data_IF_947603191008
#
_entry.id   IF_947603191008
#
_cell.length_a   1.000
_cell.length_b   1.000
_cell.length_c   1.000
_cell.angle_alpha   90.00
_cell.angle_beta   90.00
_cell.angle_gamma   90.00
#
_symmetry.space_group_name_H-M   'P 1'
#
loop_
_entity.id
_entity.type
_entity.pdbx_description
1 polymer ?
#
# COMPACT_ATOMS: atom_id res chain seq x y z
N UNK A 1 -23.08 0.50 -53.55
CA UNK A 1 -22.23 0.49 -52.69
C UNK A 1 -22.40 0.50 -51.41
N UNK A 2 -22.67 -0.86 -51.05
CA UNK A 2 -22.89 -1.53 -49.51
C UNK A 2 -21.38 -1.35 -48.62
N UNK A 3 -21.66 -0.69 -47.51
CA UNK A 3 -20.53 -0.50 -46.09
C UNK A 3 -20.12 -1.75 -45.90
N UNK A 4 -19.50 -2.86 -46.34
CA UNK A 4 -18.81 -3.91 -45.28
C UNK A 4 -18.92 -4.01 -43.83
N UNK A 5 -19.61 -4.49 -42.82
CA UNK A 5 -19.44 -4.25 -41.38
C UNK A 5 -18.33 -5.53 -40.86
N UNK A 6 -17.06 -5.04 -41.15
CA UNK A 6 -15.91 -5.88 -40.62
C UNK A 6 -16.69 -6.32 -39.27
N UNK A 7 -17.36 -7.03 -39.23
CA UNK A 7 -17.05 -8.12 -37.66
C UNK A 7 -15.83 -8.21 -36.82
N UNK A 8 -15.37 -8.17 -36.28
CA UNK A 8 -14.26 -8.31 -35.93
C UNK A 8 -14.85 -9.33 -34.61
N UNK A 9 -14.46 -10.88 -35.47
CA UNK A 9 -14.21 -11.69 -34.62
C UNK A 9 -13.23 -11.86 -33.91
N UNK A 10 -13.29 -11.63 -32.09
CA UNK A 10 -12.88 -11.45 -31.17
C UNK A 10 -12.14 -13.36 -30.95
N UNK A 11 -11.56 -13.74 -31.01
CA UNK A 11 -10.68 -15.02 -30.71
C UNK A 11 -11.22 -15.44 -29.41
N UNK A 12 -11.70 -15.70 -28.99
CA UNK A 12 -12.80 -16.33 -27.72
C UNK A 12 -11.00 -17.48 -27.40
N UNK A 13 -10.25 -17.45 -26.11
CA UNK A 13 -9.41 -18.37 -25.57
C UNK A 13 -10.34 -19.16 -25.23
N UNK A 14 -10.22 -20.13 -25.74
CA UNK A 14 -10.97 -21.43 -25.53
C UNK A 14 -10.76 -22.75 -24.34
N UNK A 15 -9.93 -21.57 -23.28
CA UNK A 15 -9.46 -22.59 -22.20
C UNK A 15 -9.30 -20.91 -21.22
N UNK A 16 -9.91 -21.48 -20.05
CA UNK A 16 -9.47 -20.21 -18.80
C UNK A 16 -8.22 -20.40 -18.37
N UNK A 17 -7.65 -19.58 -17.82
CA UNK A 17 -6.17 -19.26 -17.51
C UNK A 17 -6.10 -19.14 -16.07
N UNK A 18 -5.76 -19.22 -15.20
CA UNK A 18 -4.70 -19.59 -14.00
C UNK A 18 -4.10 -18.38 -13.44
N UNK A 19 -4.29 -17.55 -13.26
CA UNK A 19 -2.79 -16.14 -13.78
C UNK A 19 -2.71 -16.09 -12.19
N UNK A 20 -0.95 -16.35 -11.48
CA UNK A 20 -0.57 -16.19 -10.27
C UNK A 20 -0.44 -14.71 -10.13
N UNK A 21 -0.23 -14.23 -9.46
CA UNK A 21 0.51 -13.24 -8.54
C UNK A 21 1.32 -13.17 -7.18
N UNK A 22 2.42 -12.59 -7.21
CA UNK A 22 3.50 -12.62 -5.75
C UNK A 22 3.57 -11.35 -5.98
N UNK A 23 3.60 -10.82 -4.73
CA UNK A 23 4.19 -9.72 -4.34
C UNK A 23 5.80 -9.54 -2.80
N UNK A 24 6.73 -9.86 -4.07
CA UNK A 24 8.20 -10.12 -2.98
C UNK A 24 8.82 -8.64 -2.55
N UNK A 25 9.65 -8.86 -1.32
CA UNK A 25 10.23 -8.31 -0.79
C UNK A 25 11.40 -8.57 -0.89
N UNK A 26 13.02 -7.51 -0.61
CA UNK A 26 13.88 -8.00 -1.36
C UNK A 26 14.70 -9.01 -0.19
N UNK A 27 14.15 -9.62 0.55
CA UNK A 27 14.31 -10.82 1.37
C UNK A 27 14.48 -12.24 0.83
N UNK A 28 15.44 -12.70 0.56
CA UNK A 28 15.20 -13.75 -0.67
C UNK A 28 14.58 -15.27 -0.26
N UNK A 29 14.90 -15.47 0.78
CA UNK A 29 14.88 -17.09 1.90
C UNK A 29 13.18 -17.36 1.91
N UNK A 30 12.05 -16.46 2.19
CA UNK A 30 10.58 -16.80 2.28
C UNK A 30 10.16 -16.69 0.99
N UNK A 31 11.01 -16.00 0.17
CA UNK A 31 10.15 -16.03 -1.40
C UNK A 31 9.60 -17.22 -2.20
N UNK A 32 11.05 -17.95 -2.34
CA UNK A 32 10.95 -18.84 -2.73
C UNK A 32 9.89 -20.04 -2.61
N UNK A 33 9.58 -20.11 -1.31
CA UNK A 33 8.87 -21.19 -0.83
C UNK A 33 7.24 -20.62 -1.54
N UNK A 34 6.96 -19.54 -1.50
CA UNK A 34 5.43 -19.19 -1.79
C UNK A 34 5.40 -19.17 -3.62
N UNK A 35 6.85 -19.02 -4.30
CA UNK A 35 6.58 -19.39 -5.65
C UNK A 35 6.71 -20.81 -5.69
N UNK A 36 7.33 -21.87 -5.18
CA UNK A 36 7.08 -22.96 -5.39
C UNK A 36 5.54 -23.74 -5.19
N UNK A 37 4.92 -22.65 -4.07
CA UNK A 37 3.37 -23.63 -3.95
C UNK A 37 2.63 -22.99 -4.96
N UNK A 38 2.58 -21.57 -5.72
CA UNK A 38 1.79 -21.00 -6.39
C UNK A 38 2.30 -21.86 -7.84
N UNK A 39 3.30 -22.13 -7.92
CA UNK A 39 3.55 -22.35 -9.54
C UNK A 39 3.03 -23.70 -9.83
N UNK A 40 2.42 -24.87 -9.12
CA UNK A 40 1.90 -25.87 -10.10
C UNK A 40 0.08 -25.53 -10.08
N UNK A 41 -0.01 -24.74 -9.07
CA UNK A 41 -1.99 -23.82 -9.13
C UNK A 41 -1.82 -22.58 -10.43
N UNK A 42 -0.48 -22.64 -11.30
CA UNK A 42 -1.22 -21.37 -12.59
C UNK A 42 -0.78 -22.06 -13.50
N UNK A 43 -1.17 -21.27 -14.63
CA UNK A 43 -1.26 -21.68 -15.92
C UNK A 43 0.37 -20.65 -15.94
N UNK A 44 0.49 -19.53 -15.81
CA UNK A 44 1.21 -18.18 -15.29
C UNK A 44 1.33 -18.09 -13.82
N UNK A 45 2.68 -17.53 -13.83
CA UNK A 45 3.12 -16.92 -12.65
C UNK A 45 3.73 -15.20 -12.56
N UNK A 46 3.22 -14.30 -11.92
CA UNK A 46 3.79 -12.98 -12.30
C UNK A 46 3.90 -12.55 -10.93
N UNK A 47 5.48 -12.12 -10.57
CA UNK A 47 6.36 -11.98 -9.68
C UNK A 47 6.91 -10.14 -9.63
N UNK A 48 6.39 -9.01 -8.72
CA UNK A 48 6.48 -8.29 -8.48
C UNK A 48 7.40 -8.00 -7.55
N UNK A 49 8.31 -7.36 -7.47
CA UNK A 49 9.46 -7.09 -6.66
C UNK A 49 9.29 -5.55 -5.82
N UNK A 50 9.30 -5.80 -4.68
CA UNK A 50 8.62 -4.59 -3.90
C UNK A 50 10.12 -3.48 -4.14
N UNK A 51 9.74 -2.52 -4.85
CA UNK A 51 10.43 -1.22 -4.63
C UNK A 51 9.97 -0.33 -3.40
N UNK A 52 11.61 0.01 -2.62
CA UNK A 52 11.43 0.80 -1.21
C UNK A 52 10.68 2.39 -1.84
N UNK A 53 10.68 2.79 -3.11
CA UNK A 53 9.97 4.09 -3.03
C UNK A 53 9.01 3.41 -4.24
N UNK A 54 7.87 3.80 -4.07
CA UNK A 54 6.83 3.76 -4.86
C UNK A 54 5.72 2.85 -4.17
N UNK A 55 3.92 3.66 -4.74
CA UNK A 55 2.79 2.82 -4.39
C UNK A 55 2.70 1.74 -5.90
N UNK A 56 3.33 2.10 -6.79
CA UNK A 56 3.11 1.75 -7.76
C UNK A 56 2.97 0.26 -8.21
N UNK A 57 2.18 -0.75 -8.93
CA UNK A 57 2.14 -2.58 -8.57
C UNK A 57 1.89 -2.72 -10.31
N UNK A 58 3.17 -2.70 -11.34
CA UNK A 58 2.96 -2.48 -12.44
C UNK A 58 2.64 -4.09 -13.03
N UNK A 59 3.28 -4.66 -11.98
CA UNK A 59 3.23 -6.08 -12.12
C UNK A 59 1.27 -6.87 -12.10
N UNK A 60 0.96 -5.76 -11.19
CA UNK A 60 -0.11 -6.44 -10.47
C UNK A 60 -1.08 -5.50 -11.41
N UNK A 61 -0.82 -4.35 -11.77
CA UNK A 61 -1.71 -3.87 -13.41
C UNK A 61 -1.79 -4.46 -14.19
N UNK A 62 -1.17 -4.95 -14.99
CA UNK A 62 -0.40 -5.71 -16.27
C UNK A 62 -1.60 -7.05 -16.05
N UNK A 63 -1.51 -7.76 -14.76
CA UNK A 63 -1.65 -9.17 -14.67
C UNK A 63 -3.69 -8.68 -14.66
N UNK A 64 -4.24 -7.79 -14.07
CA UNK A 64 -5.71 -7.11 -14.05
C UNK A 64 -5.72 -6.85 -15.30
N UNK A 65 -5.08 -6.22 -16.14
CA UNK A 65 -5.62 -6.13 -17.34
C UNK A 65 -5.98 -7.40 -18.48
N UNK A 66 -4.01 -8.25 -18.24
CA UNK A 66 -4.40 -9.60 -18.86
C UNK A 66 -5.61 -10.37 -18.61
N UNK A 67 -5.75 -10.51 -17.78
CA UNK A 67 -7.57 -11.58 -17.17
C UNK A 67 -8.73 -11.32 -17.88
N UNK A 68 -9.26 -12.09 -18.61
CA UNK A 68 -10.44 -12.35 -19.07
C UNK A 68 -11.56 -13.08 -18.84
N UNK A 69 -13.20 -12.75 -18.95
CA UNK A 69 -14.05 -13.82 -18.75
C UNK A 69 -13.78 -15.65 -18.39
N UNK A 70 -14.10 -15.71 -17.55
CA UNK A 70 -13.74 -17.12 -16.87
C UNK A 70 -12.19 -17.53 -16.25
N UNK A 71 -10.83 -16.79 -16.68
CA UNK A 71 -9.90 -16.65 -16.09
C UNK A 71 -9.99 -16.55 -14.80
N UNK A 72 -8.96 -17.20 -13.90
CA UNK A 72 -9.07 -17.01 -12.20
C UNK A 72 -7.47 -16.48 -11.85
N UNK A 73 -7.88 -15.10 -11.03
CA UNK A 73 -6.68 -14.87 -10.46
C UNK A 73 -6.16 -15.48 -9.15
N UNK A 74 -4.99 -15.74 -9.16
CA UNK A 74 -4.80 -17.02 -8.19
C UNK A 74 -3.89 -15.98 -7.18
N UNK A 75 -3.56 -15.71 -5.81
CA UNK A 75 -3.05 -15.79 -4.43
C UNK A 75 -2.62 -16.43 -3.72
N UNK A 76 -1.30 -15.85 -3.15
CA UNK A 76 -1.24 -16.55 -1.99
C UNK A 76 -2.00 -16.41 -0.30
N UNK A 77 -1.86 -14.97 -0.12
CA UNK A 77 -2.45 -14.47 0.81
C UNK A 77 -3.29 -13.18 0.34
N UNK A 78 -4.50 -12.34 1.23
CA UNK A 78 -5.09 -11.03 0.85
C UNK A 78 -3.81 -9.94 1.23
N UNK A 79 -2.63 -9.90 2.30
CA UNK A 79 -1.84 -8.97 2.68
C UNK A 79 -0.70 -8.90 1.63
N UNK A 80 -0.57 -10.23 0.79
CA UNK A 80 0.44 -9.98 0.07
C UNK A 80 0.44 -9.62 -1.51
N UNK A 81 -1.06 -9.95 -1.52
CA UNK A 81 -1.36 -9.26 -2.83
C UNK A 81 -1.94 -7.65 -2.84
N UNK A 82 -3.08 -7.87 -1.91
CA UNK A 82 -3.59 -6.56 -1.59
C UNK A 82 -3.04 -5.63 -1.04
N UNK A 83 -3.01 -4.02 -0.92
CA UNK A 83 -2.66 -3.17 -0.07
C UNK A 83 -3.98 -3.14 1.32
N UNK A 84 -4.67 -3.27 1.21
CA UNK A 84 -6.03 -3.63 2.82
C UNK A 84 -7.03 -4.34 1.93
N UNK A 85 -7.61 -4.72 3.21
CA UNK A 85 -9.13 -5.18 2.78
C UNK A 85 -10.37 -4.38 2.11
N UNK A 86 -10.20 -3.20 1.60
CA UNK A 86 -11.17 -2.58 1.12
C UNK A 86 -10.19 -2.69 -0.57
N UNK A 87 -8.54 -3.10 -0.45
CA UNK A 87 -8.48 -2.81 -1.64
C UNK A 87 -9.04 -4.05 -2.73
N UNK A 88 -8.30 -5.08 -1.78
CA UNK A 88 -9.19 -6.55 -2.06
C UNK A 88 -10.59 -6.57 -2.04
N UNK A 89 -11.58 -6.14 -1.76
CA UNK A 89 -12.73 -6.13 -2.07
C UNK A 89 -12.94 -5.55 -3.12
N UNK A 90 -12.78 -4.22 -3.69
CA UNK A 90 -12.74 -3.50 -4.56
C UNK A 90 -12.14 -4.50 -6.16
N UNK A 91 -11.31 -5.15 -5.80
CA UNK A 91 -10.51 -5.42 -6.86
C UNK A 91 -11.43 -7.11 -7.10
N UNK A 92 -11.89 -7.75 -6.16
CA UNK A 92 -12.66 -8.79 -6.00
C UNK A 92 -13.97 -8.51 -7.32
N UNK A 93 -14.89 -7.44 -6.57
CA UNK A 93 -16.01 -6.65 -7.37
C UNK A 93 -15.71 -6.12 -8.63
N UNK A 94 -14.73 -5.68 -9.05
CA UNK A 94 -13.84 -5.85 -10.55
C UNK A 94 -13.81 -7.03 -11.76
N UNK A 95 -13.35 -7.94 -10.69
CA UNK A 95 -13.14 -9.21 -11.24
C UNK A 95 -14.42 -9.60 -11.49
N UNK A 96 -15.26 -9.62 -10.62
CA UNK A 96 -16.08 -10.22 -10.68
C UNK A 96 -17.25 -10.22 -11.89
N UNK A 97 -17.69 -8.60 -11.76
CA UNK A 97 -18.32 -8.08 -13.02
C UNK A 97 -17.39 -8.65 -14.70
N UNK A 98 -16.19 -8.60 -14.32
CA UNK A 98 -15.41 -8.93 -15.62
C UNK A 98 -15.79 -10.70 -15.79
N UNK A 99 -16.52 -11.34 -14.41
CA UNK A 99 -16.56 -12.74 -15.21
C UNK A 99 -15.25 -13.56 -14.97
N UNK A 100 -14.30 -12.98 -13.73
CA UNK A 100 -13.00 -13.27 -13.71
C UNK A 100 -13.03 -13.97 -11.66
N UNK A 101 -12.78 -15.06 -11.58
CA UNK A 101 -12.72 -15.91 -10.00
C UNK A 101 -11.50 -14.74 -9.08
N UNK A 102 -11.19 -15.04 -8.24
CA UNK A 102 -10.47 -15.15 -7.29
C UNK A 102 -9.93 -16.05 -6.23
N UNK A 103 -8.22 -16.52 -6.42
CA UNK A 103 -8.18 -17.85 -5.63
C UNK A 103 -7.65 -17.38 -4.39
N UNK A 104 -7.79 -16.96 -3.62
CA UNK A 104 -6.83 -17.45 -2.26
C UNK A 104 -6.07 -18.66 -1.74
N UNK A 105 -4.68 -19.21 -2.12
CA UNK A 105 -4.77 -20.37 -1.36
C UNK A 105 -4.29 -20.72 -0.06
N UNK A 106 -3.69 -20.03 0.38
CA UNK A 106 -3.61 -19.73 2.48
C UNK A 106 -5.14 -19.85 2.66
N UNK A 107 -5.99 -19.67 2.76
CA UNK A 107 -7.26 -19.43 2.89
C UNK A 107 -8.34 -20.14 2.57
N UNK A 108 -7.60 -21.55 1.61
CA UNK A 108 -9.09 -22.19 0.79
C UNK A 108 -9.75 -21.68 0.13
N UNK A 109 -10.03 -20.69 -0.09
CA UNK A 109 -10.99 -19.49 -0.85
C UNK A 109 -11.07 -19.48 -2.20
N UNK A 110 -12.47 -19.87 -2.76
CA UNK A 110 -12.21 -19.51 -4.27
C UNK A 110 -13.75 -18.90 -4.62
N UNK A 111 -13.31 -17.36 -4.82
CA UNK A 111 -14.85 -16.69 -5.05
C UNK A 111 -15.36 -16.90 -6.69
N UNK A 112 -14.86 -18.42 -7.20
CA UNK A 112 -16.22 -18.92 -8.69
C UNK A 112 -16.80 -19.85 -7.68
N UNK A 113 -17.50 -19.97 -6.59
CA UNK A 113 -17.96 -20.85 -5.45
C UNK A 113 -18.65 -19.67 -4.87
N UNK A 114 -20.36 -20.11 -4.55
CA UNK A 114 -20.82 -19.22 -3.90
C UNK A 114 -20.30 -18.97 -1.95
N UNK A 115 -19.98 -20.64 -1.37
CA UNK A 115 -19.19 -20.41 -0.23
C UNK A 115 -18.05 -19.88 -0.37
N UNK A 116 -17.11 -19.71 -1.05
CA UNK A 116 -15.99 -18.93 -1.34
C UNK A 116 -16.11 -17.04 -1.37
N UNK A 117 -17.63 -16.69 -2.10
CA UNK A 117 -17.67 -15.92 -1.90
C UNK A 117 -17.90 -15.22 -0.81
N UNK A 118 -18.68 -16.25 -0.07
CA UNK A 118 -19.16 -15.49 1.57
C UNK A 118 -17.92 -15.60 2.42
N UNK A 119 -17.30 -16.48 2.21
CA UNK A 119 -15.55 -16.83 3.24
C UNK A 119 -15.21 -15.70 2.93
N UNK A 120 -14.72 -15.12 1.68
CA UNK A 120 -14.38 -14.08 1.31
C UNK A 120 -14.55 -12.65 2.03
N UNK A 121 -15.82 -12.71 1.79
CA UNK A 121 -15.87 -11.25 2.41
C UNK A 121 -16.24 -10.81 4.00
N UNK A 122 -16.42 -12.10 4.29
CA UNK A 122 -16.45 -12.45 5.95
C UNK A 122 -14.80 -12.04 6.63
N UNK A 123 -13.70 -12.50 5.98
CA UNK A 123 -12.73 -12.47 5.97
C UNK A 123 -11.84 -11.02 5.82
N UNK A 124 -12.27 -10.65 4.66
CA UNK A 124 -12.29 -9.01 4.79
C UNK A 124 -12.58 -8.41 5.47
N UNK A 125 -14.22 -8.45 6.08
CA UNK A 125 -14.75 -7.60 7.00
C UNK A 125 -13.93 -7.77 8.46
N UNK A 126 -13.59 -9.02 8.90
CA UNK A 126 -12.64 -9.10 10.13
C UNK A 126 -11.36 -8.09 9.68
N UNK A 127 -10.65 -8.54 8.49
CA UNK A 127 -9.61 -8.12 8.74
C UNK A 127 -9.58 -6.27 8.53
N UNK A 128 -10.62 -5.67 8.47
CA UNK A 128 -10.93 -4.37 8.01
C UNK A 128 -11.31 -3.66 9.37
N UNK A 129 -11.77 -5.04 10.12
CA UNK A 129 -12.01 -4.31 11.51
C UNK A 129 -10.96 -4.49 12.19
N UNK A 130 -9.87 -5.38 12.78
CA UNK A 130 -8.65 -5.51 13.52
C UNK A 130 -8.35 -4.39 13.06
N UNK A 131 -8.28 -4.17 11.98
CA UNK A 131 -7.01 -2.67 11.58
C UNK A 131 -7.71 -1.53 12.07
N UNK A 132 -8.99 -1.30 11.87
CA UNK A 132 -9.76 -0.45 12.77
C UNK A 132 -9.58 -0.27 14.11
N UNK A 133 -9.59 -1.63 14.43
CA UNK A 133 -8.87 -1.52 16.26
C UNK A 133 -7.61 -1.55 16.51
N UNK A 134 -6.96 -1.82 15.82
CA UNK A 134 -5.82 -1.60 15.71
C UNK A 134 -5.08 0.34 15.54
N UNK A 135 -5.57 0.86 14.92
CA UNK A 135 -5.93 2.52 14.73
C UNK A 135 -6.42 2.92 15.83
N UNK A 136 -7.53 2.58 16.66
CA UNK A 136 -7.95 3.39 17.44
C UNK A 136 -6.92 2.95 18.91
N UNK A 137 -6.14 2.25 19.24
CA UNK A 137 -5.78 1.25 20.02
C UNK A 137 -4.28 2.80 20.05
N UNK A 138 -3.97 2.54 18.82
CA UNK A 138 -2.57 3.46 18.34
C UNK A 138 -3.33 4.70 18.65
N UNK A 139 -4.37 5.52 17.86
CA UNK A 139 -4.25 6.94 18.82
C UNK A 139 -5.09 6.93 20.36
N UNK A 140 -5.37 6.48 20.90
CA UNK A 140 -6.01 6.37 22.35
C UNK A 140 -4.38 6.05 22.78
N UNK A 141 -3.61 5.16 22.54
CA UNK A 141 -2.09 5.43 23.33
C UNK A 141 -1.19 6.64 22.77
N UNK A 142 -1.33 6.95 21.66
CA UNK A 142 -1.00 8.46 21.87
C UNK A 142 -1.55 9.48 22.53
N UNK A 143 -3.12 9.79 22.78
CA UNK A 143 -3.37 10.68 23.54
C UNK A 143 -3.07 10.72 24.87
N UNK A 144 -3.11 9.46 25.56
CA UNK A 144 -2.18 9.00 26.47
C UNK A 144 -0.88 9.67 26.65
N UNK A 145 -0.23 9.43 26.01
CA UNK A 145 1.36 9.96 25.95
C UNK A 145 1.53 11.38 25.87
N UNK A 146 0.67 12.07 25.37
CA UNK A 146 0.73 13.55 25.09
C UNK A 146 0.15 13.71 26.33
N UNK A 147 -0.87 13.27 27.08
CA UNK A 147 -1.42 13.73 28.31
C UNK A 147 -0.33 13.89 29.34
N UNK A 148 0.26 12.74 29.40
CA UNK A 148 2.03 12.40 29.90
C UNK A 148 2.78 13.30 29.77
N UNK A 149 3.07 14.32 29.03
CA UNK A 149 3.64 14.71 28.59
C UNK A 149 5.04 14.16 27.74
N UNK A 150 4.86 13.30 27.15
CA UNK A 150 5.60 12.54 26.30
C UNK A 150 5.47 13.19 24.94
N UNK A 151 6.65 14.19 24.11
CA UNK A 151 6.97 14.26 23.12
C UNK A 151 6.75 13.43 22.03
N UNK A 152 5.63 13.49 21.20
CA UNK A 152 5.60 12.74 20.22
C UNK A 152 6.19 12.89 18.99
N UNK A 153 6.78 11.91 17.55
CA UNK A 153 7.62 12.69 16.76
C UNK A 153 8.88 12.89 16.78
N UNK A 154 9.23 13.02 15.79
CA UNK A 154 11.00 13.62 15.77
C UNK A 154 10.97 14.42 16.75
N UNK A 155 12.47 14.05 17.50
CA UNK A 155 12.76 15.08 18.21
C UNK A 155 13.02 16.45 17.29
N UNK A 156 12.65 17.77 17.75
CA UNK A 156 12.85 19.05 17.29
C UNK A 156 14.51 18.91 17.09
N UNK A 157 15.35 19.27 15.68
CA UNK A 157 16.72 19.58 15.48
C UNK A 157 17.00 20.60 16.12
N UNK A 158 16.26 21.76 17.17
CA UNK A 158 16.92 22.65 17.46
C UNK A 158 16.21 22.87 18.97
N UNK A 159 16.84 22.80 19.94
CA UNK A 159 16.48 23.33 21.33
C UNK A 159 16.01 24.73 21.07
N UNK A 160 15.22 24.88 22.15
CA UNK A 160 14.25 26.35 22.81
C UNK A 160 15.35 27.35 22.27
N UNK A 161 16.62 27.36 23.33
CA UNK A 161 17.97 28.03 23.72
C UNK A 161 18.77 28.16 22.68
N UNK A 162 18.74 27.28 21.35
CA UNK A 162 19.35 27.48 20.26
C UNK A 162 18.72 28.28 19.53
N UNK A 163 17.05 28.33 19.28
CA UNK A 163 16.13 29.37 18.97
C UNK A 163 16.24 30.55 19.44
N UNK A 164 16.29 30.50 20.22
CA UNK A 164 16.22 32.03 21.34
C UNK A 164 18.17 32.75 20.98
N UNK A 165 18.68 31.67 20.59
CA UNK A 165 19.95 32.57 20.27
C UNK A 165 20.18 32.96 18.86
N UNK A 166 19.22 31.86 18.35
CA UNK A 166 19.42 32.81 16.65
C UNK A 166 18.67 33.41 16.45
N UNK A 167 17.58 33.80 16.99
CA UNK A 167 16.94 35.04 17.03
C UNK A 167 17.51 36.50 17.49
N UNK A 168 18.74 36.31 18.05
CA UNK A 168 19.50 37.53 18.76
C UNK A 168 20.23 37.36 17.72
N UNK A 169 21.12 36.81 17.14
CA UNK A 169 21.90 36.79 15.88
C UNK A 169 20.92 37.31 14.72
N UNK A 170 20.01 37.20 14.22
CA UNK A 170 19.36 37.76 13.15
C UNK A 170 19.07 38.60 13.38
N UNK A 171 18.65 39.86 14.48
CA UNK A 171 18.49 41.01 15.22
C UNK A 171 19.87 42.04 14.83
N UNK A 172 21.26 41.45 15.45
CA UNK A 172 22.35 41.94 14.93
C UNK A 172 22.70 41.94 13.25
N UNK A 173 21.82 41.11 12.46
CA UNK A 173 21.89 41.14 11.34
C UNK A 173 22.64 40.37 10.53
N UNK A 174 22.97 39.52 10.89
CA UNK A 174 23.09 38.18 10.37
C UNK A 174 22.07 37.62 9.38
N UNK A 175 22.63 36.90 8.25
CA UNK A 175 21.51 36.49 7.31
C UNK A 175 20.80 34.93 7.60
N UNK A 176 19.60 35.21 7.80
CA UNK A 176 18.84 33.95 7.81
C UNK A 176 19.68 32.33 7.38
N UNK A 177 19.54 32.55 6.16
CA UNK A 177 21.02 31.28 5.74
C UNK A 177 21.96 30.71 6.57
N UNK A 178 22.66 31.90 7.09
CA UNK A 178 23.78 31.74 7.67
C UNK A 178 23.78 31.04 8.63
N UNK A 179 22.86 31.44 9.80
CA UNK A 179 22.55 31.06 11.31
C UNK A 179 21.90 29.81 10.79
N UNK A 180 20.98 29.50 9.87
CA UNK A 180 20.58 28.26 9.79
C UNK A 180 21.32 27.07 9.71
N UNK A 181 22.45 26.80 8.57
CA UNK A 181 23.50 27.10 8.64
C UNK A 181 24.44 26.34 9.40
N UNK A 182 24.56 27.40 10.41
CA UNK A 182 25.54 27.01 11.75
C UNK A 182 24.83 26.14 12.80
N UNK A 183 23.52 25.97 12.74
CA UNK A 183 22.75 24.43 13.36
C UNK A 183 22.11 23.32 12.47
N UNK A 184 22.67 23.62 11.28
CA UNK A 184 22.81 22.34 10.87
C UNK A 184 20.95 21.93 9.98
N UNK A 185 20.59 23.13 9.88
CA UNK A 185 18.88 23.23 9.78
C UNK A 185 18.70 24.01 8.34
N UNK A 186 17.49 23.66 7.99
CA UNK A 186 16.85 24.09 6.62
C UNK A 186 16.77 25.85 7.03
N UNK A 187 16.82 27.54 6.26
CA UNK A 187 16.25 28.37 6.75
C UNK A 187 15.12 28.12 7.16
N UNK A 188 13.71 27.39 6.44
CA UNK A 188 12.45 27.20 6.93
C UNK A 188 12.02 26.44 7.87
N UNK A 189 13.33 25.43 8.62
CA UNK A 189 13.28 25.07 9.81
C UNK A 189 13.57 25.54 10.95
N UNK A 190 14.44 26.93 10.62
CA UNK A 190 14.56 27.69 11.85
C UNK A 190 12.97 28.71 11.55
N UNK A 191 13.05 29.26 10.71
CA UNK A 191 12.04 29.77 10.71
C UNK A 191 10.62 29.43 11.37
N UNK A 192 10.23 28.36 11.70
CA UNK A 192 9.44 27.52 11.93
C UNK A 192 9.42 27.65 13.44
N UNK A 193 10.97 27.46 13.76
CA UNK A 193 11.35 27.26 15.13
C UNK A 193 11.26 28.36 16.18
N UNK A 194 11.64 29.47 15.47
CA UNK A 194 11.46 30.85 15.61
C UNK A 194 9.86 31.29 16.50
N UNK A 195 9.41 31.60 14.98
CA UNK A 195 7.80 31.16 15.32
C UNK A 195 6.93 30.26 16.40
N UNK A 196 7.62 29.68 16.84
CA UNK A 196 6.80 28.56 17.61
C UNK A 196 7.10 29.17 19.07
N UNK A 197 8.52 30.05 19.46
CA UNK A 197 8.76 30.54 20.49
C UNK A 197 7.75 31.86 20.73
N UNK A 198 7.17 32.75 19.69
CA UNK A 198 6.94 33.44 19.67
C UNK A 198 4.91 32.85 20.30
N UNK A 199 4.86 32.00 19.92
CA UNK A 199 3.62 31.54 20.05
C UNK A 199 3.63 31.20 22.10
N UNK A 200 4.61 30.62 22.81
CA UNK A 200 4.56 29.92 24.14
C UNK A 200 4.76 31.05 24.57
#
# INVERSE_FOLDING_TARGET
MTPEVAVSLGVQRMSSMRIGYIRVSTEEQREDRQVDLLMPLCDELRVEKRSAVGSSRPVFEAVLEKLRTGDTLVVWSLDRAFRSARDALNIEAQLKERGVALRIVSLGVDTATADGKLAFTMVAAVAEHERARLSERTKQGLAVARKNGKQLGQKPKMTPAQAKEAVGRLEHGERLKDVAWSYRVHPQTLRRRIAALEDA
#
